data_IF_868499048052
#
_entry.id   IF_868499048052
#
_cell.length_a   1.000
_cell.length_b   1.000
_cell.length_c   1.000
_cell.angle_alpha   90.00
_cell.angle_beta   90.00
_cell.angle_gamma   90.00
#
_symmetry.space_group_name_H-M   'P 1'
#
loop_
_entity.id
_entity.type
_entity.pdbx_description
1 polymer ?
#
# COMPACT_ATOMS: atom_id res chain seq x y z
N UNK A 1 32.44 72.71 4.46
CA UNK A 1 32.81 72.17 6.06
C UNK A 1 31.05 71.34 6.14
N UNK A 2 31.66 70.25 6.82
CA UNK A 2 32.34 69.35 6.95
C UNK A 2 30.99 68.25 6.01
N UNK A 3 31.32 66.97 5.52
CA UNK A 3 31.87 65.69 5.02
C UNK A 3 30.66 65.00 6.09
N UNK A 4 30.30 63.65 5.89
CA UNK A 4 30.59 62.49 5.20
C UNK A 4 29.35 61.76 5.35
N UNK A 5 28.64 60.59 4.39
CA UNK A 5 28.89 60.07 4.12
C UNK A 5 27.77 58.73 4.95
N UNK A 6 26.70 58.30 3.69
CA UNK A 6 26.66 56.80 3.06
C UNK A 6 25.65 55.68 4.40
N UNK A 7 24.93 55.69 4.48
CA UNK A 7 24.07 54.38 3.95
C UNK A 7 22.53 54.23 3.32
N UNK A 8 21.85 53.67 1.84
CA UNK A 8 22.64 52.71 1.57
C UNK A 8 21.71 51.36 1.65
N UNK A 9 20.83 51.65 0.54
CA UNK A 9 20.33 50.50 0.02
C UNK A 9 18.72 50.18 0.05
N UNK A 10 17.94 50.02 -0.60
CA UNK A 10 17.02 49.43 -1.15
C UNK A 10 15.84 48.57 0.05
N UNK A 11 15.18 49.44 0.02
CA UNK A 11 13.54 48.66 -0.27
C UNK A 11 13.13 47.82 -1.48
N UNK A 12 13.68 46.87 -1.13
CA UNK A 12 13.42 44.90 -2.34
C UNK A 12 11.74 45.21 -2.06
N UNK A 13 11.01 45.60 -2.79
CA UNK A 13 9.83 45.10 -3.07
C UNK A 13 9.63 43.52 -2.90
N UNK A 14 9.20 42.83 -1.77
CA UNK A 14 8.34 41.75 -1.91
C UNK A 14 6.92 41.49 -2.59
N UNK A 15 6.67 42.20 -3.99
CA UNK A 15 6.40 42.18 -4.89
C UNK A 15 6.23 41.18 -5.94
N UNK A 16 5.85 39.61 -5.71
CA UNK A 16 5.48 38.58 -6.21
C UNK A 16 4.88 37.21 -5.68
N UNK A 17 4.21 37.46 -4.71
CA UNK A 17 2.89 36.25 -4.23
C UNK A 17 1.73 36.77 -4.17
N UNK A 18 1.19 37.81 -4.84
CA UNK A 18 -0.45 37.96 -5.42
C UNK A 18 -0.85 37.67 -6.68
N UNK A 19 -0.95 36.27 -6.31
CA UNK A 19 -2.34 36.01 -7.48
C UNK A 19 -2.16 34.59 -7.84
N UNK A 20 -2.29 33.92 -7.06
CA UNK A 20 -2.94 32.42 -7.45
C UNK A 20 -4.45 32.70 -6.40
N UNK A 21 -5.79 32.73 -7.13
CA UNK A 21 -6.86 33.06 -6.87
C UNK A 21 -6.97 32.22 -5.58
N UNK A 22 -7.74 32.66 -4.54
CA UNK A 22 -8.00 31.73 -3.41
C UNK A 22 -9.46 31.29 -4.03
N UNK A 23 -9.09 30.01 -4.27
CA UNK A 23 -10.23 28.94 -5.23
C UNK A 23 -11.34 28.82 -3.65
N UNK A 24 -12.30 29.02 -3.96
CA UNK A 24 -13.50 28.72 -2.97
C UNK A 24 -13.12 27.22 -2.26
N UNK A 25 -13.61 26.80 -0.84
CA UNK A 25 -13.60 25.72 -0.55
C UNK A 25 -14.31 24.50 -1.96
N UNK A 26 -15.81 25.12 -2.08
CA UNK A 26 -16.39 24.51 -3.54
C UNK A 26 -15.84 24.12 -4.96
N UNK A 27 -14.98 25.35 -5.01
CA UNK A 27 -14.19 25.40 -6.46
C UNK A 27 -12.98 24.18 -6.12
N UNK A 28 -12.66 24.19 -5.21
CA UNK A 28 -11.54 22.64 -5.14
C UNK A 28 -11.95 21.26 -4.95
N UNK A 29 -13.42 21.22 -4.16
CA UNK A 29 -13.82 20.04 -4.12
C UNK A 29 -14.29 19.65 -5.44
N UNK A 30 -14.71 20.82 -6.13
CA UNK A 30 -15.24 20.53 -7.58
C UNK A 30 -14.42 19.88 -8.52
N UNK A 31 -13.23 20.69 -8.52
CA UNK A 31 -11.69 20.46 -9.09
C UNK A 31 -11.39 18.87 -9.23
N UNK A 32 -11.56 18.87 -7.41
CA UNK A 32 -11.17 17.34 -7.12
C UNK A 32 -12.09 16.07 -7.76
N UNK A 33 -13.70 16.60 -7.65
CA UNK A 33 -14.36 15.41 -8.04
C UNK A 33 -14.42 15.21 -9.45
N UNK A 34 -14.25 16.94 -10.16
CA UNK A 34 -14.08 16.16 -12.05
C UNK A 34 -12.62 15.96 -12.21
N UNK A 35 -11.72 15.33 -11.50
CA UNK A 35 -10.41 14.79 -11.79
C UNK A 35 -11.14 13.17 -11.27
N UNK A 36 -11.32 12.59 -10.16
CA UNK A 36 -11.65 11.65 -10.23
C UNK A 36 -12.80 11.33 -10.64
N UNK A 37 -13.72 11.80 -11.39
CA UNK A 37 -14.50 11.45 -12.46
C UNK A 37 -13.82 11.13 -13.71
N UNK A 38 -12.93 11.86 -14.19
CA UNK A 38 -12.59 11.96 -15.53
C UNK A 38 -11.33 10.57 -15.10
N UNK A 39 -10.48 9.99 -13.93
CA UNK A 39 -9.76 8.81 -13.68
C UNK A 39 -10.70 7.52 -13.85
N UNK A 40 -12.45 7.72 -13.06
CA UNK A 40 -13.27 6.78 -12.86
C UNK A 40 -13.57 6.80 -14.42
N UNK A 41 -13.87 7.90 -15.45
CA UNK A 41 -14.51 7.28 -17.03
C UNK A 41 -13.90 6.82 -17.62
N UNK A 42 -12.20 6.94 -17.33
CA UNK A 42 -11.10 5.86 -18.68
C UNK A 42 -10.84 4.52 -17.54
N UNK A 43 -11.50 4.13 -16.02
CA UNK A 43 -10.82 3.48 -15.59
C UNK A 43 -11.29 1.57 -15.56
N UNK A 44 -10.19 0.73 -15.76
CA UNK A 44 -10.66 -0.56 -15.46
C UNK A 44 -9.77 -0.65 -15.08
N UNK A 45 -10.61 -1.45 -13.76
CA UNK A 45 -9.93 -2.29 -12.97
C UNK A 45 -8.90 -2.46 -12.38
N UNK A 46 -9.34 -0.84 -11.73
CA UNK A 46 -8.47 0.17 -10.86
C UNK A 46 -6.77 0.69 -11.93
N UNK A 47 -7.16 0.35 -13.25
CA UNK A 47 -5.86 0.72 -14.02
C UNK A 47 -7.00 1.93 -14.96
N UNK A 48 -5.90 3.04 -14.87
CA UNK A 48 -5.88 4.32 -15.39
C UNK A 48 -4.99 5.24 -15.93
N UNK A 49 -5.37 6.33 -16.84
CA UNK A 49 -4.45 6.82 -17.11
C UNK A 49 -5.35 8.61 -16.95
N UNK A 50 -4.54 9.36 -16.33
CA UNK A 50 -5.44 10.62 -16.74
C UNK A 50 -3.75 12.16 -17.40
N UNK A 51 -4.51 12.50 -18.52
CA UNK A 51 -3.68 13.67 -19.31
C UNK A 51 -3.62 14.57 -18.26
N UNK A 52 -2.69 15.37 -18.78
CA UNK A 52 -1.97 16.64 -17.92
C UNK A 52 -2.78 17.90 -18.34
N UNK A 53 -3.40 17.58 -19.75
CA UNK A 53 -4.74 18.46 -20.49
C UNK A 53 -5.72 18.64 -19.46
N UNK A 54 -5.95 17.44 -18.69
CA UNK A 54 -7.17 17.28 -18.15
C UNK A 54 -7.48 17.77 -16.89
N UNK A 55 -6.38 17.39 -15.91
CA UNK A 55 -6.11 17.88 -14.76
C UNK A 55 -6.04 19.45 -14.63
N UNK A 56 -5.40 19.96 -15.44
CA UNK A 56 -5.14 21.56 -15.71
C UNK A 56 -6.48 22.22 -16.09
N UNK A 57 -7.44 21.28 -16.89
CA UNK A 57 -8.98 22.00 -17.52
C UNK A 57 -9.35 22.00 -15.50
N UNK A 58 -9.66 20.64 -15.09
CA UNK A 58 -10.64 20.37 -14.06
C UNK A 58 -9.90 21.87 -13.19
N UNK A 59 -8.53 22.09 -12.54
CA UNK A 59 -7.74 22.59 -11.78
C UNK A 59 -8.27 24.24 -12.19
N UNK A 60 -8.82 24.40 -13.54
CA UNK A 60 -9.09 25.88 -13.84
C UNK A 60 -7.38 26.69 -13.11
N UNK A 61 -6.44 26.34 -13.81
CA UNK A 61 -5.32 26.96 -13.73
C UNK A 61 -4.63 27.33 -15.05
N UNK A 62 -3.26 28.15 -15.11
CA UNK A 62 -2.84 28.15 -16.36
C UNK A 62 -1.79 27.26 -16.77
N UNK A 63 -1.25 26.69 -17.49
CA UNK A 63 -0.51 25.87 -17.75
C UNK A 63 1.30 25.96 -17.59
N UNK A 64 1.20 27.05 -17.46
CA UNK A 64 2.38 27.33 -16.80
C UNK A 64 2.76 27.57 -15.51
N UNK A 65 1.63 27.96 -14.76
CA UNK A 65 1.47 27.82 -13.45
C UNK A 65 1.58 26.25 -12.82
N UNK A 66 0.94 25.41 -13.26
CA UNK A 66 0.95 24.07 -13.14
C UNK A 66 2.62 22.96 -13.93
N UNK A 67 3.20 23.55 -14.17
CA UNK A 67 4.50 22.95 -14.57
C UNK A 67 5.48 23.93 -13.54
N UNK A 68 4.84 24.67 -13.41
CA UNK A 68 5.92 25.67 -12.29
C UNK A 68 6.20 24.64 -11.13
N UNK A 69 4.83 24.46 -10.78
CA UNK A 69 4.51 23.52 -9.36
C UNK A 69 5.05 22.07 -9.67
N UNK A 70 4.88 21.35 -10.93
CA UNK A 70 5.38 20.29 -11.51
C UNK A 70 6.95 20.10 -11.05
N UNK A 71 7.42 21.11 -11.70
CA UNK A 71 9.43 21.25 -11.84
C UNK A 71 9.90 21.55 -10.58
N UNK A 72 9.48 22.16 -9.85
CA UNK A 72 9.38 22.25 -8.00
C UNK A 72 9.47 20.75 -7.31
N UNK A 73 8.20 20.50 -7.64
CA UNK A 73 7.97 18.64 -7.09
C UNK A 73 9.17 17.69 -7.75
N UNK A 74 9.44 17.86 -9.36
CA UNK A 74 10.76 17.41 -9.68
C UNK A 74 11.65 17.75 -8.90
N UNK A 75 12.45 18.07 -8.75
CA UNK A 75 13.33 18.30 -7.65
C UNK A 75 13.55 17.65 -6.23
N UNK A 76 12.45 17.67 -5.64
CA UNK A 76 12.20 17.00 -4.21
C UNK A 76 12.18 15.38 -4.36
N UNK A 77 10.85 15.16 -5.05
CA UNK A 77 10.51 13.42 -5.20
C UNK A 77 11.38 13.15 -7.14
N UNK A 78 11.74 11.89 -7.01
CA UNK A 78 11.87 11.41 -8.25
C UNK A 78 10.71 11.16 -9.65
N UNK A 79 10.03 12.67 -9.95
CA UNK A 79 9.55 12.46 -10.74
C UNK A 79 10.00 12.17 -12.34
N UNK A 80 9.09 10.52 -12.54
CA UNK A 80 9.87 10.14 -14.34
C UNK A 80 9.59 11.51 -14.89
N UNK A 81 10.41 11.38 -16.15
CA UNK A 81 10.28 12.69 -17.49
C UNK A 81 8.92 12.31 -17.75
N UNK A 82 8.07 10.74 -18.08
CA UNK A 82 6.77 10.14 -18.55
C UNK A 82 5.75 11.15 -17.94
N UNK A 83 5.66 11.71 -16.02
CA UNK A 83 4.97 12.40 -15.79
C UNK A 83 4.36 13.57 -16.23
N UNK A 84 5.01 14.21 -17.07
CA UNK A 84 4.83 15.35 -17.89
C UNK A 84 4.05 15.24 -18.63
N UNK A 85 3.21 14.19 -19.24
CA UNK A 85 2.19 13.66 -20.08
C UNK A 85 1.33 13.57 -19.68
N UNK A 86 1.47 12.95 -18.38
CA UNK A 86 0.13 12.30 -17.77
C UNK A 86 0.15 11.62 -16.41
N UNK A 87 -0.50 11.07 -15.54
CA UNK A 87 -0.47 10.30 -14.73
C UNK A 87 -1.51 9.23 -14.34
N UNK A 88 -0.61 7.44 -13.97
CA UNK A 88 -0.94 6.60 -14.30
C UNK A 88 -0.69 6.25 -12.85
N UNK A 89 -1.68 4.89 -12.68
CA UNK A 89 -1.74 4.10 -11.03
C UNK A 89 -0.83 4.21 -10.66
N UNK A 90 0.95 3.68 -11.67
CA UNK A 90 1.87 3.75 -10.68
C UNK A 90 2.44 5.19 -10.08
N UNK A 91 2.05 6.60 -10.96
CA UNK A 91 2.29 7.23 -10.28
C UNK A 91 1.46 8.38 -9.67
N UNK A 92 0.29 7.39 -8.73
CA UNK A 92 -0.77 7.97 -8.06
C UNK A 92 -0.28 8.89 -7.17
N UNK A 93 0.94 8.45 -6.63
CA UNK A 93 1.10 9.35 -5.27
C UNK A 93 1.42 10.71 -5.41
N UNK A 94 2.51 10.37 -6.79
CA UNK A 94 2.79 11.74 -7.38
C UNK A 94 1.95 12.89 -7.89
N UNK A 95 0.69 11.94 -8.42
CA UNK A 95 -0.96 12.65 -8.43
C UNK A 95 -1.30 14.08 -7.31
N UNK A 96 -1.15 12.30 -6.47
CA UNK A 96 -2.05 13.17 -4.81
C UNK A 96 -1.10 14.28 -4.29
N UNK A 97 0.03 14.34 -4.31
CA UNK A 97 1.07 15.30 -3.76
C UNK A 97 0.69 16.43 -4.22
N UNK A 98 1.09 16.20 -5.87
CA UNK A 98 1.11 17.43 -7.06
C UNK A 98 -0.95 18.01 -6.59
N UNK A 99 -1.70 17.37 -6.40
CA UNK A 99 -2.89 17.70 -6.13
C UNK A 99 -3.13 18.63 -4.66
N UNK A 100 -2.44 17.65 -3.80
CA UNK A 100 -2.54 18.82 -2.23
C UNK A 100 -1.05 19.67 -2.48
N UNK A 101 -0.56 19.88 -2.99
CA UNK A 101 0.30 21.21 -3.26
C UNK A 101 -0.48 22.82 -3.90
N UNK A 102 -1.59 22.11 -4.95
CA UNK A 102 -2.12 22.87 -5.84
C UNK A 102 -3.27 23.62 -5.05
N UNK A 103 -4.21 22.41 -4.37
CA UNK A 103 -5.54 23.38 -3.74
C UNK A 103 -5.32 22.94 -2.12
N UNK A 104 -4.04 22.56 -1.69
CA UNK A 104 -3.79 22.97 -0.40
C UNK A 104 -4.82 22.35 0.79
N UNK A 105 -4.91 20.84 0.43
CA UNK A 105 -6.15 20.05 0.99
C UNK A 105 -4.93 18.87 1.49
N UNK A 106 -5.42 18.39 2.78
CA UNK A 106 -5.10 16.99 3.71
C UNK A 106 -6.28 15.97 2.70
N UNK A 107 -5.68 14.49 2.96
CA UNK A 107 -6.69 13.70 2.77
C UNK A 107 -7.42 13.38 1.42
N UNK A 108 -6.62 14.15 -0.15
CA UNK A 108 -6.72 13.41 -1.09
C UNK A 108 -6.33 12.08 -1.23
N UNK A 109 -5.84 11.39 -0.74
CA UNK A 109 -5.30 9.70 -0.71
C UNK A 109 -6.80 9.28 -0.35
N UNK A 110 -7.30 9.65 0.88
CA UNK A 110 -8.85 8.77 1.60
C UNK A 110 -9.82 8.75 0.41
N UNK A 111 -10.08 10.04 -0.27
CA UNK A 111 -10.74 10.52 -1.41
C UNK A 111 -10.44 9.93 -2.48
N UNK A 112 -9.34 9.34 -2.98
CA UNK A 112 -8.94 8.18 -3.99
C UNK A 112 -9.30 6.91 -3.35
N UNK A 113 -8.91 6.53 -2.10
CA UNK A 113 -9.45 5.28 -2.25
C UNK A 113 -11.15 5.06 -2.04
N UNK A 114 -11.05 5.76 -1.24
CA UNK A 114 -13.25 6.02 -0.99
C UNK A 114 -13.88 5.72 -2.68
N UNK A 115 -12.92 6.16 -3.59
CA UNK A 115 -13.46 6.30 -5.10
C UNK A 115 -13.22 5.60 -6.02
N UNK A 116 -12.40 4.44 -5.25
CA UNK A 116 -11.61 3.18 -5.88
C UNK A 116 -10.90 3.19 -6.66
N UNK A 117 -9.97 4.50 -6.85
CA UNK A 117 -9.26 4.66 -7.64
C UNK A 117 -7.72 4.13 -7.16
N UNK A 118 -7.09 4.68 -6.04
CA UNK A 118 -6.05 4.07 -5.75
C UNK A 118 -5.86 3.86 -4.07
N UNK A 119 -5.02 2.91 -3.66
CA UNK A 119 -5.02 2.32 -2.58
C UNK A 119 -3.24 2.62 -1.78
N UNK A 120 -3.21 3.79 -0.84
CA UNK A 120 -1.83 3.55 -0.30
C UNK A 120 -1.63 2.48 0.29
N UNK A 121 -0.29 2.81 0.94
CA UNK A 121 0.50 1.44 1.66
C UNK A 121 -0.55 1.19 3.17
N UNK A 122 -1.22 2.54 3.68
CA UNK A 122 -1.76 2.03 4.52
C UNK A 122 -2.74 1.80 4.40
N UNK A 123 -3.69 1.35 3.62
CA UNK A 123 -4.95 0.86 3.38
C UNK A 123 -4.36 -0.41 2.76
N UNK A 124 -3.44 -0.45 2.33
CA UNK A 124 -3.32 -1.71 2.07
C UNK A 124 -2.84 -2.71 4.07
N UNK A 125 -2.25 -2.12 4.43
CA UNK A 125 -1.84 -2.91 5.77
C UNK A 125 -3.39 -2.85 6.40
N UNK A 126 -4.15 -1.77 6.60
CA UNK A 126 -5.04 -2.43 7.13
C UNK A 126 -5.79 -3.38 6.72
N UNK A 127 -6.28 -3.18 5.38
CA UNK A 127 -6.77 -4.37 4.93
C UNK A 127 -6.00 -6.08 5.35
N UNK A 128 -4.65 -6.10 4.87
CA UNK A 128 -4.18 -6.96 5.88
C UNK A 128 -4.36 -7.22 7.33
N UNK A 129 -4.08 -6.65 7.95
CA UNK A 129 -4.72 -6.57 9.32
C UNK A 129 -5.99 -7.27 9.20
N UNK A 130 -6.92 -6.52 8.61
CA UNK A 130 -8.50 -6.91 8.97
C UNK A 130 -8.73 -8.33 8.51
N UNK A 131 -8.02 -8.92 7.01
CA UNK A 131 -7.86 -10.78 6.51
C UNK A 131 -7.52 -11.30 8.06
N UNK A 132 -6.02 -11.18 8.45
CA UNK A 132 -5.49 -11.73 9.51
C UNK A 132 -6.31 -12.21 10.56
N UNK A 133 -6.91 -10.96 10.99
CA UNK A 133 -8.15 -10.94 12.35
C UNK A 133 -9.46 -11.41 11.92
N UNK A 134 -9.90 -11.44 10.87
CA UNK A 134 -10.96 -12.65 10.15
C UNK A 134 -10.13 -14.20 10.04
N UNK A 135 -9.28 -14.44 9.31
CA UNK A 135 -8.93 -15.73 9.54
C UNK A 135 -8.41 -15.98 11.01
N UNK A 136 -7.94 -15.74 11.80
CA UNK A 136 -7.95 -16.12 13.27
C UNK A 136 -9.27 -16.30 13.76
N UNK A 137 -9.90 -15.37 13.86
CA UNK A 137 -11.39 -15.15 14.21
C UNK A 137 -12.18 -16.51 14.24
N UNK A 138 -12.21 -17.04 11.96
CA UNK A 138 -12.78 -17.78 11.74
C UNK A 138 -12.11 -19.20 12.32
N UNK A 139 -10.77 -19.38 12.49
CA UNK A 139 -10.27 -20.45 13.15
C UNK A 139 -10.14 -21.27 14.89
N UNK A 140 -10.45 -19.68 15.32
CA UNK A 140 -10.46 -19.86 16.80
C UNK A 140 -12.03 -20.94 17.72
N UNK A 141 -13.09 -20.10 16.55
CA UNK A 141 -14.47 -20.71 16.41
C UNK A 141 -14.37 -21.87 15.47
N UNK A 142 -13.78 -22.54 14.87
CA UNK A 142 -13.95 -23.60 14.02
C UNK A 142 -13.40 -25.03 15.34
N UNK A 143 -14.61 -25.69 15.02
CA UNK A 143 -14.50 -27.26 15.56
C UNK A 143 -13.58 -28.30 14.99
N UNK A 144 -12.34 -28.43 16.14
CA UNK A 144 -11.40 -29.40 15.51
C UNK A 144 -11.68 -30.84 14.50
N UNK A 145 -11.96 -30.91 13.54
CA UNK A 145 -12.13 -32.25 12.97
C UNK A 145 -10.72 -33.34 12.68
N UNK A 146 -10.98 -33.85 14.37
CA UNK A 146 -9.43 -34.46 14.97
C UNK A 146 -9.74 -35.64 14.05
N UNK A 147 -10.72 -36.00 13.40
CA UNK A 147 -10.58 -37.42 12.37
C UNK A 147 -9.78 -37.42 10.92
N UNK A 148 -10.29 -36.39 10.49
CA UNK A 148 -10.05 -35.77 9.23
C UNK A 148 -8.34 -35.07 9.26
N UNK A 149 -7.74 -34.86 10.71
CA UNK A 149 -6.56 -33.95 10.70
C UNK A 149 -5.52 -35.51 11.09
N UNK A 150 -5.90 -36.46 11.84
CA UNK A 150 -5.29 -37.28 12.48
C UNK A 150 -5.05 -38.46 10.86
N UNK A 151 -6.20 -38.52 10.26
CA UNK A 151 -6.40 -39.25 8.45
C UNK A 151 -4.90 -38.50 7.84
N UNK A 152 -5.14 -37.48 8.21
CA UNK A 152 -4.12 -36.13 7.15
C UNK A 152 -2.42 -36.46 7.45
N UNK A 153 -2.52 -36.72 8.98
CA UNK A 153 -1.03 -36.75 9.62
C UNK A 153 -0.94 -38.04 9.33
N UNK A 154 -1.90 -38.99 9.27
CA UNK A 154 -0.94 -40.35 9.20
C UNK A 154 -0.50 -40.55 7.64
N UNK A 155 -1.13 -39.44 6.83
CA UNK A 155 -0.63 -39.45 5.48
C UNK A 155 0.44 -38.98 5.24
N UNK A 156 1.01 -37.70 5.79
CA UNK A 156 1.98 -37.20 5.54
C UNK A 156 3.48 -37.41 6.34
N UNK A 157 4.34 -36.98 5.94
CA UNK A 157 5.66 -37.09 7.08
C UNK A 157 5.83 -35.64 8.13
N UNK A 158 5.39 -34.95 7.91
CA UNK A 158 5.29 -33.65 8.37
C UNK A 158 3.74 -33.22 8.61
N UNK A 159 3.52 -32.65 9.87
CA UNK A 159 2.33 -32.38 10.35
C UNK A 159 1.76 -31.03 9.97
N UNK A 160 3.22 -30.08 9.25
CA UNK A 160 2.55 -28.48 8.84
C UNK A 160 1.87 -28.93 7.28
N UNK A 161 2.88 -30.13 6.95
CA UNK A 161 1.55 -30.43 5.68
C UNK A 161 0.24 -31.17 5.75
N UNK A 162 0.15 -32.16 6.53
CA UNK A 162 -1.02 -32.16 6.77
C UNK A 162 -1.89 -30.81 7.36
N UNK A 163 -1.97 -29.85 7.98
CA UNK A 163 -2.48 -29.26 8.44
C UNK A 163 -3.05 -28.06 6.99
N UNK A 164 -1.41 -28.16 6.44
CA UNK A 164 -1.76 -26.74 5.23
C UNK A 164 -2.85 -27.68 4.76
N UNK A 165 -2.89 -28.79 4.41
CA UNK A 165 -3.89 -29.63 3.59
C UNK A 165 -5.39 -29.79 4.28
N UNK A 166 -5.46 -29.78 5.30
CA UNK A 166 -6.34 -29.32 6.27
C UNK A 166 -7.09 -27.81 6.23
N UNK A 167 -5.86 -27.34 6.07
CA UNK A 167 -6.64 -25.95 6.23
C UNK A 167 -7.17 -26.20 4.65
N UNK A 168 -6.39 -26.16 3.87
CA UNK A 168 -7.25 -26.08 2.42
C UNK A 168 -8.60 -26.40 2.09
N UNK A 169 -8.88 -27.86 2.98
CA UNK A 169 -9.82 -28.52 2.58
C UNK A 169 -11.46 -27.97 3.52
N UNK A 170 -11.08 -27.62 4.56
CA UNK A 170 -12.17 -26.47 5.64
C UNK A 170 -12.03 -25.29 5.47
N UNK A 171 -11.28 -25.00 5.12
CA UNK A 171 -11.23 -23.46 4.87
C UNK A 171 -10.70 -23.53 3.39
N UNK A 172 -11.75 -22.79 3.11
CA UNK A 172 -11.63 -22.34 1.44
C UNK A 172 -10.81 -20.91 1.40
N UNK A 173 -9.71 -20.75 1.36
CA UNK A 173 -8.96 -19.69 1.44
C UNK A 173 -9.52 -18.35 0.38
N UNK A 174 -9.60 -18.66 -0.67
CA UNK A 174 -9.85 -17.37 -1.66
C UNK A 174 -11.56 -17.03 -1.44
N UNK A 175 -12.59 -17.83 -0.87
CA UNK A 175 -13.65 -17.35 -0.55
C UNK A 175 -13.20 -16.61 1.00
N UNK A 176 -13.04 -17.06 1.78
CA UNK A 176 -12.31 -16.06 2.68
C UNK A 176 -11.65 -14.58 2.65
N UNK A 177 -10.80 -14.43 1.77
CA UNK A 177 -10.39 -13.44 1.24
C UNK A 177 -11.19 -12.48 0.13
N UNK A 178 -12.23 -13.09 -0.44
CA UNK A 178 -13.39 -12.40 -1.28
C UNK A 178 -14.07 -12.07 -0.07
N UNK A 179 -14.96 -12.70 0.58
CA UNK A 179 -15.82 -12.11 1.44
C UNK A 179 -15.07 -11.12 2.65
N UNK A 180 -13.84 -11.50 2.91
CA UNK A 180 -13.08 -10.23 3.88
C UNK A 180 -12.92 -8.93 2.88
N UNK A 181 -12.12 -8.80 1.63
CA UNK A 181 -12.44 -7.74 0.73
C UNK A 181 -14.06 -7.03 0.62
N UNK A 182 -14.94 -7.77 0.29
CA UNK A 182 -16.51 -7.17 0.35
C UNK A 182 -16.56 -6.76 1.53
N UNK A 183 -16.59 -7.31 2.77
CA UNK A 183 -16.52 -6.56 4.00
C UNK A 183 -15.79 -5.75 4.72
N UNK A 184 -14.46 -5.37 3.95
CA UNK A 184 -13.57 -4.10 4.53
C UNK A 184 -14.27 -3.25 3.41
N UNK A 185 -14.38 -3.66 1.74
CA UNK A 185 -15.09 -2.62 1.13
C UNK A 185 -16.44 -1.45 1.86
N UNK A 186 -17.06 -2.68 1.88
CA UNK A 186 -18.68 -1.92 3.11
C UNK A 186 -18.44 -1.49 4.26
N UNK A 187 -17.12 -1.52 5.12
CA UNK A 187 -16.82 -0.66 6.50
C UNK A 187 -16.24 0.61 6.13
N UNK A 188 -15.53 0.44 4.62
CA UNK A 188 -14.70 1.74 4.37
C UNK A 188 -15.81 2.87 3.22
N UNK A 189 -16.72 2.68 3.32
CA UNK A 189 -17.72 3.02 1.80
C UNK A 189 -16.33 3.37 0.50
N UNK A 190 -15.98 2.32 0.28
CA UNK A 190 -15.20 2.37 -1.08
C UNK A 190 -16.44 1.73 -2.20
N UNK A 191 -16.05 2.53 -3.22
CA UNK A 191 -17.08 2.69 -4.87
C UNK A 191 -16.24 1.43 -4.76
N UNK A 192 -16.91 0.08 -5.37
CA UNK A 192 -16.56 -0.86 -6.50
C UNK A 192 -16.45 -1.18 -7.71
N UNK A 193 -17.44 0.11 -8.71
CA UNK A 193 -17.55 0.15 -9.53
C UNK A 193 -16.61 0.50 -10.73
N UNK A 194 -15.69 0.51 -10.07
CA UNK A 194 -14.35 0.69 -10.97
C UNK A 194 -12.90 -0.69 -11.13
N UNK A 195 -13.73 -1.40 -10.00
CA UNK A 195 -12.73 -3.06 -10.10
C UNK A 195 -11.85 -2.74 -8.43
N UNK A 196 -12.06 -1.98 -7.99
CA UNK A 196 -11.53 -1.92 -6.32
C UNK A 196 -11.08 -3.64 -5.58
N UNK A 197 -12.78 -4.48 -5.93
CA UNK A 197 -12.36 -5.77 -4.82
C UNK A 197 -11.14 -6.37 -6.40
N UNK A 198 -11.38 -6.61 -7.25
CA UNK A 198 -10.38 -7.23 -8.43
C UNK A 198 -9.27 -6.75 -8.09
N UNK A 199 -8.12 -5.50 -7.98
CA UNK A 199 -7.42 -5.02 -7.80
C UNK A 199 -6.70 -5.43 -6.38
N UNK A 200 -7.80 -5.29 -4.83
CA UNK A 200 -7.52 -5.32 -3.85
C UNK A 200 -7.33 -7.18 -3.86
N UNK A 201 -7.94 -8.23 -4.33
CA UNK A 201 -7.72 -9.43 -4.40
C UNK A 201 -6.85 -10.21 -5.07
N UNK A 202 -6.22 -9.32 -6.23
CA UNK A 202 -4.78 -9.60 -6.83
C UNK A 202 -3.93 -9.14 -6.19
N UNK A 203 -4.00 -7.72 -5.28
CA UNK A 203 -3.21 -7.29 -4.40
C UNK A 203 -2.73 -8.34 -3.53
N UNK A 204 -3.61 -9.05 -2.31
CA UNK A 204 -3.30 -9.92 -1.48
C UNK A 204 -2.96 -11.36 -1.83
N UNK A 205 -3.77 -11.64 -3.07
CA UNK A 205 -2.74 -13.15 -3.81
C UNK A 205 -1.30 -12.82 -4.18
N UNK A 206 -0.85 -11.54 -4.78
CA UNK A 206 0.18 -11.29 -4.87
C UNK A 206 1.50 -11.42 -3.96
N UNK A 207 0.76 -11.15 -2.55
CA UNK A 207 1.97 -11.08 -1.11
C UNK A 207 1.40 -12.15 -0.26
N UNK A 208 1.04 -12.88 -0.97
CA UNK A 208 0.22 -14.38 -0.18
C UNK A 208 1.88 -14.97 0.00
N UNK A 209 1.61 -15.73 1.35
CA UNK A 209 3.63 -16.56 1.26
C UNK A 209 4.37 -15.49 1.55
N UNK A 210 4.78 -14.38 1.21
CA UNK A 210 5.82 -13.38 1.46
C UNK A 210 6.15 -12.76 2.89
N UNK A 211 6.80 -12.34 3.16
CA UNK A 211 7.04 -12.05 4.83
C UNK A 211 5.98 -10.98 5.23
N UNK A 212 5.18 -10.45 4.03
CA UNK A 212 4.24 -9.35 4.84
C UNK A 212 2.84 -9.84 5.26
N UNK A 213 2.81 -11.09 4.14
CA UNK A 213 1.18 -12.31 4.85
C UNK A 213 1.95 -13.84 4.46
N UNK A 214 2.15 -14.12 5.50
CA UNK A 214 2.44 -15.27 6.10
C UNK A 214 1.75 -16.36 6.45
N UNK A 215 0.97 -17.50 5.80
CA UNK A 215 -0.33 -17.85 6.29
C UNK A 215 0.15 -18.78 7.40
N UNK A 216 1.27 -19.28 6.98
CA UNK A 216 1.57 -20.53 8.55
C UNK A 216 1.87 -19.82 9.47
N UNK A 217 2.49 -18.48 9.53
CA UNK A 217 2.53 -17.47 10.87
C UNK A 217 0.81 -16.96 11.46
N UNK A 218 0.11 -16.57 10.21
CA UNK A 218 -1.10 -16.33 11.11
C UNK A 218 -2.26 -17.28 11.41
N UNK A 219 -1.62 -18.46 11.02
CA UNK A 219 -2.42 -19.79 11.15
C UNK A 219 -1.45 -20.62 12.44
N UNK A 220 -0.38 -20.32 13.14
CA UNK A 220 0.50 -20.76 13.72
C UNK A 220 0.12 -21.26 15.35
N UNK A 221 -0.84 -20.14 16.05
CA UNK A 221 -1.40 -20.68 17.34
C UNK A 221 -2.36 -21.67 17.23
N UNK A 222 -3.25 -21.54 16.01
CA UNK A 222 -4.38 -22.54 15.98
C UNK A 222 -3.51 -23.75 15.36
N UNK A 223 -2.64 -23.88 15.23
CA UNK A 223 -2.04 -25.35 14.54
C UNK A 223 -1.52 -25.91 15.85
N UNK A 224 -0.65 -25.22 16.29
CA UNK A 224 -0.05 -25.66 17.75
C UNK A 224 -0.96 -26.12 18.30
N UNK A 225 -2.36 -25.69 18.69
CA UNK A 225 -3.07 -25.69 19.50
C UNK A 225 -4.07 -27.18 18.95
N UNK A 226 -4.09 -27.86 17.43
CA UNK A 226 -4.60 -28.59 17.00
C UNK A 226 -3.79 -29.63 17.38
N UNK A 227 -1.98 -29.39 17.20
CA UNK A 227 -1.02 -30.56 17.27
C UNK A 227 -1.44 -31.26 18.76
N UNK A 228 -1.55 -30.18 19.83
CA UNK A 228 -1.56 -30.44 21.33
C UNK A 228 -2.77 -31.05 21.77
N UNK A 229 -4.04 -31.15 20.46
CA UNK A 229 -5.21 -31.77 20.86
C UNK A 229 -5.06 -33.28 20.60
N UNK A 230 -4.56 -33.10 19.21
CA UNK A 230 -4.27 -35.00 19.23
C UNK A 230 -3.08 -35.83 19.48
N UNK A 231 -1.73 -34.94 19.77
CA UNK A 231 -0.72 -35.55 20.60
C UNK A 231 -0.49 -35.53 21.63
N UNK A 232 -1.23 -34.48 22.63
CA UNK A 232 -1.23 -34.33 23.95
C UNK A 232 0.12 -33.58 24.62
N UNK A 233 0.84 -32.87 23.49
CA UNK A 233 2.50 -32.97 23.41
C UNK A 233 2.58 -31.42 23.21
N UNK A 234 3.01 -30.52 23.56
CA UNK A 234 3.53 -29.16 22.78
C UNK A 234 4.32 -29.30 21.68
N UNK A 235 4.29 -29.19 20.42
CA UNK A 235 5.28 -29.06 19.04
C UNK A 235 6.72 -28.85 20.00
N UNK A 236 7.91 -29.63 19.95
CA UNK A 236 9.09 -29.39 19.65
C UNK A 236 9.78 -28.48 18.59
N UNK A 237 9.65 -27.20 18.69
CA UNK A 237 10.29 -26.10 17.71
C UNK A 237 11.22 -27.18 17.20
N UNK A 238 11.70 -27.06 15.77
CA UNK A 238 13.00 -27.72 15.05
C UNK A 238 13.96 -26.53 15.44
N UNK A 239 14.79 -26.50 16.04
CA UNK A 239 15.82 -25.75 16.28
C UNK A 239 16.01 -25.13 14.52
N UNK A 240 16.23 -24.32 14.26
CA UNK A 240 16.59 -23.82 13.33
C UNK A 240 18.39 -23.69 12.95
N UNK A 241 18.46 -25.02 12.14
CA UNK A 241 19.85 -24.91 11.76
C UNK A 241 20.66 -23.71 11.48
N UNK A 242 20.90 -22.97 12.88
CA UNK A 242 22.42 -22.17 12.15
C UNK A 242 23.17 -22.44 11.67
N UNK A 243 23.67 -22.80 10.63
CA UNK A 243 24.14 -23.06 9.73
C UNK A 243 25.94 -22.89 10.32
N UNK A 244 26.24 -23.75 11.25
CA UNK A 244 27.83 -23.02 11.61
C UNK A 244 28.26 -24.15 10.74
N UNK A 245 29.03 -23.43 10.26
CA UNK A 245 30.08 -24.01 9.40
C UNK A 245 31.53 -24.41 9.96
N UNK A 246 31.61 -26.03 8.93
CA UNK A 246 33.33 -25.95 9.15
C UNK A 246 34.40 -25.44 10.09
N UNK A 247 34.94 -26.28 10.92
CA UNK A 247 35.83 -25.73 11.84
C UNK A 247 37.50 -26.28 10.38
N UNK A 248 37.59 -25.11 10.70
CA UNK A 248 39.30 -24.96 9.95
C UNK A 248 39.90 -23.50 9.90
N UNK A 249 40.96 -23.66 10.51
CA UNK A 249 42.20 -22.83 10.99
C UNK A 249 42.00 -21.33 10.39
N UNK A 250 42.09 -20.56 11.13
CA UNK A 250 43.51 -19.31 11.13
C UNK A 250 42.42 -17.86 10.91
N UNK A 251 43.26 -16.97 11.58
CA UNK A 251 42.99 -15.38 11.19
C UNK A 251 43.29 -14.31 10.31
N UNK A 252 42.91 -13.46 9.71
CA UNK A 252 43.28 -12.60 9.21
C UNK A 252 42.30 -11.50 8.79
N UNK A 253 42.18 -10.67 9.06
CA UNK A 253 42.34 -9.20 8.27
C UNK A 253 41.06 -8.61 7.65
N UNK A 254 40.20 -7.00 8.19
CA UNK A 254 39.73 -6.22 7.31
C UNK A 254 40.01 -6.17 5.87
N UNK A 255 38.31 -5.62 5.31
CA UNK A 255 37.97 -4.84 4.60
C UNK A 255 36.31 -4.44 4.16
N UNK A 256 36.09 -3.58 4.63
CA UNK A 256 35.25 -2.39 3.95
C UNK A 256 34.51 -3.05 2.49
N UNK A 257 33.25 -3.30 2.61
CA UNK A 257 32.50 -3.01 1.31
C UNK A 257 31.21 -2.62 0.90
N UNK A 258 30.82 -1.22 0.64
CA UNK A 258 29.64 -0.85 0.60
C UNK A 258 28.94 -2.01 -0.71
N UNK A 259 27.29 -1.43 -0.71
CA UNK A 259 26.66 -2.14 -2.13
C UNK A 259 25.71 -3.27 -2.04
N UNK A 260 24.64 -2.82 -2.61
CA UNK A 260 23.70 -2.28 -3.11
C UNK A 260 22.19 -2.72 -3.06
N UNK A 261 21.17 -2.18 -3.02
CA UNK A 261 19.56 -2.60 -3.91
C UNK A 261 20.08 -2.93 -4.88
N UNK A 262 19.05 -3.97 -5.24
CA UNK A 262 18.46 -3.98 -6.65
C UNK A 262 16.91 -4.68 -6.11
#
# INVERSE_FOLDING_TARGET
MEKELMSGLVWVENLEVENMQTQSFDQIRSALEDIIFEIQSGCTNCEWYIPVEKIISALNIRKEDYYRIFYNLRNEVHFSSRAAAGFNETHADSLIQLLSKILKIEGISEEFAKNGIYFDDNYLAELQISLKENIQTRLARHELDRELLLLLSSATLDFDDAFDSYFDDKFNFERIVENGISDFIELKSIQNDYGADVFLKNHIFSILNTKVFHLREITKEYRDRAYYDLFGTFRKNQKEKIGFGFSGDGPRNTKTFRCTRI
#
